data_IF_651120237184
#
_entry.id   IF_651120237184
#
_cell.length_a   1.000
_cell.length_b   1.000
_cell.length_c   1.000
_cell.angle_alpha   90.00
_cell.angle_beta   90.00
_cell.angle_gamma   90.00
#
_symmetry.space_group_name_H-M   'P 1'
#
loop_
_entity.id
_entity.type
_entity.pdbx_description
1 polymer ?
#
# COMPACT_ATOMS: atom_id res chain seq x y z
N UNK A 1 -29.92 19.52 -16.53
CA UNK A 1 -29.02 20.53 -15.22
C UNK A 1 -29.03 19.57 -14.34
N UNK A 2 -27.76 19.20 -13.95
CA UNK A 2 -27.83 18.52 -12.56
C UNK A 2 -28.42 18.68 -10.91
N UNK A 3 -29.15 17.25 -11.25
CA UNK A 3 -29.69 17.76 -9.66
C UNK A 3 -29.12 18.46 -8.34
N UNK A 4 -29.22 19.51 -7.64
CA UNK A 4 -28.30 20.11 -6.42
C UNK A 4 -28.01 19.07 -5.65
N UNK A 5 -28.79 17.71 -5.33
CA UNK A 5 -28.33 16.94 -4.30
C UNK A 5 -27.70 16.20 -4.41
N UNK A 6 -27.67 15.50 -6.21
CA UNK A 6 -26.66 14.62 -6.44
C UNK A 6 -24.59 15.21 -6.75
N UNK A 7 -24.73 16.56 -7.38
CA UNK A 7 -23.62 17.72 -7.22
C UNK A 7 -23.39 17.26 -5.52
N UNK A 8 -23.61 17.96 -4.65
CA UNK A 8 -23.69 18.08 -3.14
C UNK A 8 -22.95 16.61 -2.72
N UNK A 9 -23.84 15.23 -3.00
CA UNK A 9 -23.21 14.04 -2.45
C UNK A 9 -21.74 13.62 -3.43
N UNK A 10 -21.49 14.11 -4.38
CA UNK A 10 -20.04 13.65 -5.19
C UNK A 10 -19.15 14.45 -4.41
N UNK A 11 -19.76 15.95 -3.65
CA UNK A 11 -18.49 16.30 -3.09
C UNK A 11 -18.22 15.86 -1.81
N UNK A 12 -19.24 15.84 -0.79
CA UNK A 12 -19.09 15.24 0.31
C UNK A 12 -18.23 13.56 0.29
N UNK A 13 -18.28 12.68 -0.87
CA UNK A 13 -17.80 11.88 -1.25
C UNK A 13 -15.91 12.06 -1.41
N UNK A 14 -15.76 12.70 -2.13
CA UNK A 14 -14.53 13.31 -2.34
C UNK A 14 -13.79 14.17 -0.88
N UNK A 15 -14.87 14.54 -0.34
CA UNK A 15 -14.02 15.01 0.83
C UNK A 15 -13.79 13.99 2.08
N UNK A 16 -14.66 13.12 1.92
CA UNK A 16 -14.88 11.53 3.27
C UNK A 16 -13.43 11.06 1.80
N UNK A 17 -13.06 10.43 1.03
CA UNK A 17 -12.27 9.66 0.54
C UNK A 17 -10.41 10.41 1.05
N UNK A 18 -10.64 11.63 1.13
CA UNK A 18 -9.38 12.88 1.53
C UNK A 18 -9.64 12.94 2.73
N UNK A 19 -10.12 12.59 3.75
CA UNK A 19 -10.12 12.71 5.01
C UNK A 19 -9.49 11.22 5.38
N UNK A 20 -9.91 9.85 4.84
CA UNK A 20 -9.26 8.65 5.51
C UNK A 20 -7.69 8.06 5.17
N UNK A 21 -7.79 8.95 3.54
CA UNK A 21 -6.52 9.08 3.54
C UNK A 21 -5.15 10.13 4.50
N UNK A 22 -6.04 10.70 4.77
CA UNK A 22 -5.25 11.77 5.87
C UNK A 22 -4.79 11.01 7.25
N UNK A 23 -6.20 10.57 7.58
CA UNK A 23 -6.36 9.81 8.57
C UNK A 23 -4.97 8.67 8.47
N UNK A 24 -5.06 7.97 7.73
CA UNK A 24 -4.22 6.74 7.61
C UNK A 24 -2.38 7.11 7.72
N UNK A 25 -2.76 8.11 7.35
CA UNK A 25 -0.84 9.49 6.60
C UNK A 25 -0.54 9.42 8.34
N UNK A 26 -0.99 10.34 8.74
CA UNK A 26 -0.92 10.51 10.03
C UNK A 26 -0.60 9.48 10.80
N UNK A 27 -1.19 8.56 10.52
CA UNK A 27 -1.13 7.57 11.87
C UNK A 27 -0.01 6.87 11.65
N UNK A 28 0.15 6.23 10.68
CA UNK A 28 2.03 5.67 9.55
C UNK A 28 2.79 6.45 9.74
N UNK A 29 2.71 7.99 10.11
CA UNK A 29 3.86 9.29 9.76
C UNK A 29 3.90 9.52 11.17
N UNK A 30 3.19 9.38 12.05
CA UNK A 30 3.15 9.48 13.55
C UNK A 30 4.32 7.92 13.79
N UNK A 31 4.02 6.71 13.94
CA UNK A 31 4.76 5.08 14.12
C UNK A 31 5.83 5.92 14.04
N UNK A 32 6.03 6.54 12.54
CA UNK A 32 7.42 6.21 12.22
C UNK A 32 8.34 7.04 12.60
N UNK A 33 7.90 8.13 12.51
CA UNK A 33 8.73 9.21 12.73
C UNK A 33 8.89 9.75 14.14
N UNK A 34 7.91 9.30 14.94
CA UNK A 34 8.00 10.08 16.42
C UNK A 34 8.30 8.50 17.26
N UNK A 35 9.25 8.67 18.05
CA UNK A 35 9.20 7.57 18.83
C UNK A 35 8.44 7.39 20.14
N UNK A 36 8.00 6.53 20.99
CA UNK A 36 7.17 6.28 22.00
C UNK A 36 7.63 7.22 23.46
N UNK A 37 9.33 7.08 23.67
CA UNK A 37 10.15 8.03 24.30
C UNK A 37 10.02 9.59 24.00
N UNK A 38 9.32 10.49 24.05
CA UNK A 38 9.36 11.87 24.39
C UNK A 38 10.19 12.47 24.56
N UNK A 39 11.50 13.29 24.22
CA UNK A 39 12.72 13.72 24.95
C UNK A 39 12.17 15.58 25.26
N UNK A 40 11.41 16.18 24.27
CA UNK A 40 11.40 17.08 23.83
C UNK A 40 10.17 16.97 23.95
N UNK A 41 9.47 18.34 24.16
CA UNK A 41 7.91 19.11 23.69
C UNK A 41 7.72 19.43 22.14
N UNK A 42 8.83 19.83 21.72
CA UNK A 42 8.64 20.19 20.09
C UNK A 42 9.22 19.22 19.26
N UNK A 43 9.04 19.18 18.35
CA UNK A 43 9.31 18.23 16.83
C UNK A 43 10.57 18.88 16.58
N UNK A 44 11.74 17.73 17.23
CA UNK A 44 13.07 17.74 16.26
C UNK A 44 13.73 18.21 15.09
N UNK A 45 14.78 18.54 14.73
CA UNK A 45 14.68 18.80 13.23
C UNK A 45 14.77 17.34 12.24
N UNK A 46 15.05 16.12 13.12
CA UNK A 46 15.18 15.27 12.38
C UNK A 46 13.93 14.09 12.64
N UNK A 47 12.97 14.23 13.28
CA UNK A 47 11.37 14.26 13.32
C UNK A 47 10.50 15.17 11.77
N UNK A 48 11.04 16.38 12.30
CA UNK A 48 10.26 16.78 10.97
C UNK A 48 10.65 16.64 9.47
N UNK A 49 11.90 16.17 9.13
CA UNK A 49 12.20 16.03 7.76
C UNK A 49 11.64 14.46 7.73
N UNK A 50 11.85 13.92 8.72
CA UNK A 50 11.28 12.29 8.88
C UNK A 50 9.48 12.54 7.94
N UNK A 51 9.05 13.25 8.96
CA UNK A 51 7.25 13.50 8.43
C UNK A 51 7.60 13.86 7.04
N UNK A 52 8.10 14.58 6.76
CA UNK A 52 7.98 15.27 5.09
C UNK A 52 8.55 14.05 4.19
N UNK A 53 9.61 13.70 4.29
CA UNK A 53 10.08 12.14 3.90
C UNK A 53 8.85 11.10 3.82
N UNK A 54 8.00 10.93 4.59
CA UNK A 54 7.26 10.47 5.20
C UNK A 54 5.86 10.42 4.27
N UNK A 55 5.49 11.64 4.21
CA UNK A 55 3.97 11.77 3.57
C UNK A 55 4.46 11.52 2.05
N UNK A 56 5.50 12.17 1.48
CA UNK A 56 6.06 11.94 0.24
C UNK A 56 5.80 10.15 -0.05
N UNK A 57 6.26 9.61 0.62
CA UNK A 57 6.34 8.03 0.58
C UNK A 57 5.00 7.41 0.51
N UNK A 58 4.41 7.76 1.89
CA UNK A 58 2.72 7.20 2.21
C UNK A 58 2.22 7.95 0.31
N UNK A 59 2.21 8.83 -0.05
CA UNK A 59 1.56 9.39 -1.32
C UNK A 59 1.78 8.42 -2.40
N UNK A 60 3.05 8.42 -2.93
CA UNK A 60 3.88 7.13 -3.54
C UNK A 60 3.15 6.28 -3.44
N UNK A 61 3.36 5.54 -2.38
CA UNK A 61 2.36 4.10 -1.88
C UNK A 61 1.25 4.03 -1.83
N UNK A 62 0.19 5.17 -1.65
CA UNK A 62 -1.42 5.28 -1.96
C UNK A 62 -1.71 4.89 -3.56
N UNK A 63 -0.54 6.27 -4.33
CA UNK A 63 -0.95 5.94 -5.85
C UNK A 63 -0.65 4.85 -6.13
N UNK A 64 -0.20 4.01 -5.94
CA UNK A 64 0.56 2.78 -6.34
C UNK A 64 -0.74 1.77 -5.88
N UNK A 65 -1.28 1.71 -5.03
CA UNK A 65 -1.91 1.22 -4.05
C UNK A 65 -3.42 0.97 -4.80
N UNK A 66 -3.94 1.89 -5.43
CA UNK A 66 -5.38 2.68 -6.27
C UNK A 66 -4.78 2.16 -7.22
N UNK A 67 -3.86 2.65 -8.18
CA UNK A 67 -3.62 1.71 -9.59
C UNK A 67 -3.80 0.07 -9.49
N UNK A 68 -3.40 -0.78 -8.29
CA UNK A 68 -3.05 -1.72 -8.39
C UNK A 68 -4.33 -2.33 -8.18
N UNK A 69 -5.34 -1.91 -7.01
CA UNK A 69 -6.81 -2.11 -6.82
C UNK A 69 -7.52 -1.57 -8.00
N UNK A 70 -7.57 -1.07 -8.96
CA UNK A 70 -8.12 -0.88 -10.06
C UNK A 70 -7.95 -1.73 -11.19
N UNK A 71 -6.77 -2.25 -11.03
CA UNK A 71 -6.12 -2.97 -11.89
C UNK A 71 -6.91 -4.49 -11.44
N UNK A 72 -7.12 -5.07 -10.11
CA UNK A 72 -7.90 -5.95 -9.34
C UNK A 72 -9.21 -6.29 -9.69
N UNK A 73 -9.83 -4.98 -10.16
CA UNK A 73 -11.51 -5.14 -10.53
C UNK A 73 -11.67 -5.66 -11.92
N UNK A 74 -9.96 -6.08 -12.33
CA UNK A 74 -10.55 -7.05 -13.76
C UNK A 74 -10.09 -8.42 -13.50
N UNK A 75 -11.49 -9.56 -13.38
CA UNK A 75 -11.50 -10.71 -13.32
C UNK A 75 -10.58 -11.87 -13.99
N UNK A 76 -9.83 -11.33 -14.80
CA UNK A 76 -8.88 -12.41 -15.40
C UNK A 76 -7.52 -12.36 -15.59
N UNK A 77 -7.22 -11.58 -13.99
CA UNK A 77 -5.67 -12.20 -13.62
C UNK A 77 -5.48 -12.79 -11.83
N UNK A 78 -6.58 -13.83 -12.30
CA UNK A 78 -6.45 -14.84 -11.13
C UNK A 78 -5.52 -15.98 -11.58
N UNK A 79 -4.04 -15.92 -11.45
CA UNK A 79 -3.05 -17.17 -11.85
C UNK A 79 -2.27 -16.69 -9.89
N UNK A 80 -2.91 -17.48 -8.86
CA UNK A 80 -2.92 -17.45 -7.24
C UNK A 80 -1.34 -16.79 -6.82
N UNK A 81 -1.40 -15.19 -6.30
CA UNK A 81 -0.65 -15.01 -5.43
C UNK A 81 -1.09 -15.29 -4.05
N UNK A 82 -1.09 -16.15 -3.48
CA UNK A 82 -1.16 -16.34 -1.99
C UNK A 82 0.23 -15.48 -1.12
N UNK A 83 -0.11 -14.15 -0.41
CA UNK A 83 1.20 -14.03 0.69
C UNK A 83 1.53 -15.67 1.24
N UNK A 84 3.04 -16.21 0.52
CA UNK A 84 3.35 -16.97 0.94
C UNK A 84 4.57 -16.11 2.56
N UNK A 85 4.07 -16.72 3.40
CA UNK A 85 4.60 -16.98 4.77
C UNK A 85 5.59 -18.22 4.68
N UNK A 86 7.16 -17.77 3.83
CA UNK A 86 8.10 -19.13 3.60
C UNK A 86 8.02 -20.09 4.70
N UNK A 87 7.11 -21.21 4.37
CA UNK A 87 7.63 -22.38 5.68
C UNK A 87 8.34 -23.61 4.19
N UNK A 88 9.02 -23.91 4.54
CA UNK A 88 9.99 -24.84 3.58
C UNK A 88 9.26 -26.02 3.23
N UNK A 89 8.10 -26.79 3.70
CA UNK A 89 7.31 -27.57 3.67
C UNK A 89 5.85 -27.46 2.59
N UNK A 90 6.17 -26.78 1.92
CA UNK A 90 5.02 -26.91 0.59
C UNK A 90 5.23 -27.12 -0.69
N UNK A 91 4.63 -28.37 -1.22
CA UNK A 91 5.37 -29.06 -2.33
C UNK A 91 4.21 -28.31 -3.52
N UNK A 92 3.50 -27.59 -3.78
CA UNK A 92 2.51 -27.35 -4.70
C UNK A 92 3.22 -26.41 -5.47
N UNK A 93 4.21 -26.55 -5.96
CA UNK A 93 5.01 -25.50 -7.05
C UNK A 93 5.47 -26.43 -7.77
N UNK A 94 4.94 -27.34 -8.31
CA UNK A 94 4.83 -28.03 -9.55
C UNK A 94 4.56 -27.41 -10.88
N UNK A 95 5.58 -26.38 -11.51
CA UNK A 95 5.51 -26.59 -12.45
C UNK A 95 6.84 -25.32 -12.98
N UNK A 96 7.90 -26.29 -13.10
CA UNK A 96 9.76 -25.71 -13.63
C UNK A 96 9.31 -24.55 -15.20
N UNK A 97 8.30 -24.23 -15.73
CA UNK A 97 8.21 -24.12 -17.02
C UNK A 97 8.03 -22.27 -16.35
N UNK A 98 7.48 -21.58 -15.14
CA UNK A 98 7.04 -20.65 -15.20
C UNK A 98 7.78 -19.94 -13.80
N UNK A 99 8.54 -18.97 -14.14
CA UNK A 99 9.27 -17.66 -13.75
C UNK A 99 8.49 -17.37 -12.32
N UNK A 100 8.85 -17.28 -11.29
CA UNK A 100 7.68 -16.81 -10.57
C UNK A 100 8.90 -15.27 -9.57
N UNK A 101 8.26 -13.92 -10.09
CA UNK A 101 8.79 -12.96 -9.91
C UNK A 101 8.12 -12.59 -8.37
N UNK A 102 9.44 -12.44 -7.36
CA UNK A 102 8.85 -11.86 -6.08
C UNK A 102 9.29 -11.04 -5.43
N UNK A 103 8.61 -10.12 -5.37
CA UNK A 103 9.27 -8.45 -4.61
C UNK A 103 9.39 -8.86 -2.98
N UNK A 104 10.80 -8.21 -2.29
CA UNK A 104 10.70 -8.47 -0.71
C UNK A 104 10.11 -7.23 -0.31
N UNK A 105 9.55 -7.34 1.48
CA UNK A 105 8.44 -7.04 1.60
C UNK A 105 8.92 -6.51 3.33
N UNK A 106 9.68 -7.36 3.51
CA UNK A 106 10.65 -7.98 4.79
C UNK A 106 11.31 -9.11 5.33
N UNK A 107 11.96 -9.31 6.38
CA UNK A 107 12.77 -10.21 7.01
C UNK A 107 11.44 -11.03 6.59
N UNK A 108 11.71 -12.39 6.05
CA UNK A 108 10.96 -13.72 5.43
C UNK A 108 9.77 -13.51 4.64
N UNK A 109 9.85 -12.15 4.02
CA UNK A 109 7.79 -12.04 3.66
C UNK A 109 8.57 -11.69 2.18
N UNK A 110 7.74 -11.85 1.17
CA UNK A 110 7.99 -12.25 -0.12
C UNK A 110 6.32 -12.00 -0.78
N UNK A 111 6.43 -10.99 -1.59
CA UNK A 111 5.18 -10.73 -1.93
C UNK A 111 5.22 -11.33 -3.89
N UNK A 112 4.57 -11.99 -4.22
CA UNK A 112 4.45 -12.79 -5.80
C UNK A 112 3.81 -11.61 -6.29
N UNK A 113 4.71 -10.63 -7.33
CA UNK A 113 4.28 -9.89 -8.25
C UNK A 113 3.61 -10.91 -9.41
N UNK A 114 4.13 -11.86 -9.68
CA UNK A 114 2.76 -12.41 -10.87
C UNK A 114 3.93 -13.66 -11.12
N UNK A 115 3.57 -14.30 -12.50
CA UNK A 115 4.08 -15.60 -13.10
C UNK A 115 4.94 -14.96 -14.73
N UNK A 116 5.73 -14.84 -15.12
CA UNK A 116 6.36 -14.57 -16.28
C UNK A 116 6.65 -16.34 -17.22
N UNK A 117 5.82 -16.73 -18.17
CA UNK A 117 6.29 -17.69 -18.94
C UNK A 117 7.71 -17.23 -19.92
N UNK A 118 8.47 -18.09 -19.82
CA UNK A 118 9.82 -17.95 -20.97
C UNK A 118 9.15 -18.14 -21.65
N UNK A 119 8.77 -17.51 -22.47
CA UNK A 119 9.28 -17.32 -24.21
C UNK A 119 10.74 -17.11 -24.73
#
# INVERSE_FOLDING_TARGET
MTDPAAEQQMRVLEIEMVQQMFAHMTDSCLKKCIPPRYTDGDLTKGEAVCIDRCAAKFLEAYSHAVKTLGSMNNPGMNSHCTIYFWSPTNPAVSNLEKVIVYRHLSENVWLCEGTHRND
#
